data_IF_615297254622
#
_entry.id   IF_615297254622
#
_cell.length_a   1.000
_cell.length_b   1.000
_cell.length_c   1.000
_cell.angle_alpha   90.00
_cell.angle_beta   90.00
_cell.angle_gamma   90.00
#
_symmetry.space_group_name_H-M   'P 1'
#
loop_
_entity.id
_entity.type
_entity.pdbx_description
1 polymer ?
#
# COMPACT_ATOMS: atom_id res chain seq x y z
N UNK A 1 -20.85 25.27 -10.18
CA UNK A 1 -19.90 25.06 -9.42
C UNK A 1 -19.51 23.57 -9.41
N UNK A 2 -18.55 23.92 -10.20
CA UNK A 2 -17.14 22.57 -10.11
C UNK A 2 -17.24 22.54 -8.84
N UNK A 3 -17.23 21.51 -8.21
CA UNK A 3 -16.33 20.46 -6.89
C UNK A 3 -14.66 20.25 -7.49
N UNK A 4 -13.77 21.37 -7.03
CA UNK A 4 -12.75 20.48 -7.44
C UNK A 4 -12.42 19.75 -6.50
N UNK A 5 -12.14 18.73 -6.95
CA UNK A 5 -11.97 17.24 -6.54
C UNK A 5 -10.84 17.21 -6.27
N UNK A 6 -10.91 17.79 -4.48
CA UNK A 6 -9.76 17.77 -4.12
C UNK A 6 -8.99 16.78 -3.86
N UNK A 7 -7.68 16.12 -4.73
CA UNK A 7 -7.24 15.22 -4.68
C UNK A 7 -6.55 14.69 -3.98
N UNK A 8 -7.09 14.89 -2.59
CA UNK A 8 -6.87 14.21 -1.27
C UNK A 8 -7.05 12.88 -1.62
N UNK A 9 -6.77 11.61 -0.94
CA UNK A 9 -7.28 10.32 -0.75
C UNK A 9 -7.64 9.96 0.77
N UNK A 10 -9.21 9.97 0.89
CA UNK A 10 -9.83 9.69 2.31
C UNK A 10 -9.31 8.05 2.64
N UNK A 11 -10.17 7.83 3.71
CA UNK A 11 -9.92 6.90 4.28
C UNK A 11 -11.01 5.74 3.09
N UNK A 12 -11.87 6.20 3.07
CA UNK A 12 -12.84 4.71 2.60
C UNK A 12 -11.87 4.73 1.14
N UNK A 13 -11.14 5.65 0.02
CA UNK A 13 -10.66 5.25 -0.86
C UNK A 13 -9.44 4.65 -0.71
N UNK A 14 -8.34 4.49 0.38
CA UNK A 14 -7.54 3.52 0.75
C UNK A 14 -8.40 2.73 0.88
N UNK A 15 -9.08 1.78 1.94
CA UNK A 15 -9.71 1.43 2.08
C UNK A 15 -10.31 0.13 1.09
N UNK A 16 -10.69 0.73 0.17
CA UNK A 16 -11.37 0.30 -1.33
C UNK A 16 -10.36 -0.47 -1.72
N UNK A 17 -9.41 0.53 -2.42
CA UNK A 17 -7.85 0.34 -3.04
C UNK A 17 -7.27 -1.01 -2.69
N UNK A 18 -6.94 -0.50 -1.18
CA UNK A 18 -6.68 -1.33 -0.30
C UNK A 18 -6.45 -3.09 -0.74
N UNK A 19 -8.17 -3.28 -0.59
CA UNK A 19 -8.64 -4.80 -0.80
C UNK A 19 -8.93 -5.25 -2.84
N UNK A 20 -8.26 -4.40 -3.80
CA UNK A 20 -8.21 -4.33 -5.09
C UNK A 20 -6.64 -4.65 -4.71
N UNK A 21 -5.66 -3.86 -4.72
CA UNK A 21 -4.35 -4.30 -4.20
C UNK A 21 -3.81 -5.98 -3.47
N UNK A 22 -4.38 -5.91 -2.73
CA UNK A 22 -4.36 -7.02 -1.78
C UNK A 22 -4.61 -8.73 -2.86
N UNK A 23 -6.05 -8.17 -3.35
CA UNK A 23 -5.80 -9.49 -4.74
C UNK A 23 -4.52 -9.35 -5.77
N UNK A 24 -4.21 -8.06 -6.30
CA UNK A 24 -3.85 -7.86 -7.00
C UNK A 24 -2.22 -8.50 -6.52
N UNK A 25 -1.45 -8.61 -5.25
CA UNK A 25 -0.41 -8.72 -4.89
C UNK A 25 -0.83 -10.44 -4.60
N UNK A 26 -2.09 -11.28 -3.65
CA UNK A 26 -2.29 -12.60 -4.08
C UNK A 26 -2.41 -13.13 -5.65
N UNK A 27 -2.69 -12.72 -6.58
CA UNK A 27 -2.92 -12.75 -8.23
C UNK A 27 -1.11 -13.13 -8.61
N UNK A 28 -0.56 -12.37 -8.35
CA UNK A 28 1.04 -12.02 -9.07
C UNK A 28 1.97 -13.35 -8.98
N UNK A 29 2.00 -14.26 -10.30
CA UNK A 29 2.54 -14.87 -10.23
C UNK A 29 4.35 -15.12 -10.23
N UNK A 30 4.01 -13.76 -10.19
CA UNK A 30 6.19 -13.25 -10.33
C UNK A 30 6.86 -13.48 -8.61
N UNK A 31 6.09 -13.40 -7.51
CA UNK A 31 6.02 -13.05 -6.05
C UNK A 31 6.00 -14.59 -5.70
N UNK A 32 6.88 -14.89 -4.81
CA UNK A 32 7.46 -15.66 -4.02
C UNK A 32 6.34 -16.07 -3.08
N UNK A 33 5.42 -17.05 -2.34
CA UNK A 33 4.86 -17.35 -1.36
C UNK A 33 5.25 -16.52 0.37
N UNK A 34 6.59 -16.37 0.53
CA UNK A 34 6.93 -15.30 1.39
C UNK A 34 6.88 -13.73 0.78
N UNK A 35 6.81 -13.30 0.10
CA UNK A 35 7.37 -11.99 -0.58
C UNK A 35 5.42 -11.91 -0.83
N UNK A 36 4.77 -12.32 -0.99
CA UNK A 36 3.46 -12.75 -0.71
C UNK A 36 2.93 -12.10 0.47
N UNK A 37 3.29 -13.34 1.80
CA UNK A 37 2.83 -12.94 2.90
C UNK A 37 3.29 -12.04 3.37
N UNK A 38 4.73 -11.48 3.26
CA UNK A 38 5.07 -10.11 4.05
C UNK A 38 4.76 -8.78 3.84
N UNK A 39 4.34 -8.64 2.04
CA UNK A 39 3.82 -7.68 1.53
C UNK A 39 2.24 -7.19 2.14
N UNK A 40 1.40 -8.70 2.25
CA UNK A 40 0.06 -8.62 2.93
C UNK A 40 0.24 -7.83 4.18
N UNK A 41 1.06 -8.68 4.93
CA UNK A 41 1.52 -8.29 6.31
C UNK A 41 1.68 -6.41 6.43
N UNK A 42 2.31 -6.29 5.75
CA UNK A 42 2.64 -4.31 5.88
C UNK A 42 1.27 -3.49 5.29
N UNK A 43 0.44 -4.53 4.32
CA UNK A 43 -0.72 -4.00 3.89
C UNK A 43 -1.71 -3.90 4.91
N UNK A 44 -1.39 -4.85 5.22
CA UNK A 44 -2.75 -5.25 6.61
C UNK A 44 -2.55 -3.58 7.50
N UNK A 45 -1.53 -4.01 7.83
CA UNK A 45 -0.88 -2.53 8.81
C UNK A 45 -0.95 -1.75 8.79
N UNK A 46 -0.77 -1.23 7.70
CA UNK A 46 -1.90 0.37 7.17
C UNK A 46 -2.85 0.29 6.75
N UNK A 47 -3.88 -0.45 6.57
CA UNK A 47 -5.39 -0.65 6.73
C UNK A 47 -5.58 -0.25 8.28
N UNK A 48 -4.65 -1.09 9.61
CA UNK A 48 -5.34 -0.84 10.51
C UNK A 48 -4.88 0.72 11.24
N UNK A 49 -3.20 0.96 10.77
CA UNK A 49 -3.04 2.49 11.12
C UNK A 49 -3.57 3.09 10.86
N UNK A 50 -4.18 3.27 9.59
CA UNK A 50 -5.56 3.99 9.00
C UNK A 50 -6.66 4.25 9.70
N UNK A 51 -7.42 3.23 10.05
CA UNK A 51 -8.65 3.00 10.85
C UNK A 51 -8.04 3.69 12.31
N UNK A 52 -7.14 3.43 12.28
CA UNK A 52 -6.81 4.10 14.16
C UNK A 52 -6.42 5.53 14.19
N UNK A 53 -6.09 6.39 12.82
CA UNK A 53 -5.67 7.84 12.20
C UNK A 53 -3.94 7.18 12.18
N UNK A 54 -3.16 7.02 11.94
CA UNK A 54 -2.32 6.79 11.67
C UNK A 54 -0.90 6.52 12.95
N UNK A 55 -1.57 5.46 13.90
CA UNK A 55 -0.60 4.78 14.87
C UNK A 55 0.17 3.74 14.10
N UNK A 56 1.28 3.43 14.93
CA UNK A 56 2.57 2.98 14.44
C UNK A 56 2.04 1.44 14.99
N UNK A 57 2.16 0.64 13.68
CA UNK A 57 1.65 -0.87 13.99
C UNK A 57 2.62 -1.43 14.87
N UNK A 58 2.40 -2.94 15.26
CA UNK A 58 3.34 -3.45 16.15
C UNK A 58 3.41 -4.74 15.53
N UNK A 59 4.56 -5.01 15.24
CA UNK A 59 4.92 -6.79 14.80
C UNK A 59 5.18 -6.29 13.05
N UNK A 60 5.33 -4.83 12.57
CA UNK A 60 5.81 -4.92 11.22
C UNK A 60 7.17 -4.64 11.24
N UNK A 61 8.31 -5.38 10.47
CA UNK A 61 9.73 -5.69 10.77
C UNK A 61 10.13 -4.60 9.27
N UNK A 62 11.65 -3.96 9.90
CA UNK A 62 12.09 -3.16 8.81
C UNK A 62 12.51 -4.83 7.30
N UNK A 63 12.50 -5.67 7.65
CA UNK A 63 12.87 -6.46 6.64
C UNK A 63 11.32 -7.10 6.15
N UNK A 64 10.09 -6.59 6.60
CA UNK A 64 8.87 -6.95 5.67
C UNK A 64 9.07 -5.87 5.07
N UNK A 65 9.30 -4.25 5.68
CA UNK A 65 9.22 -3.49 4.63
C UNK A 65 10.24 -3.16 3.31
N UNK A 66 11.28 -3.56 3.95
CA UNK A 66 12.87 -4.00 2.45
C UNK A 66 11.79 -5.05 1.35
N UNK A 67 10.76 -5.87 2.01
CA UNK A 67 10.42 -6.90 0.90
C UNK A 67 8.95 -5.96 0.53
N UNK A 68 8.48 -5.56 1.16
CA UNK A 68 7.19 -4.60 0.44
C UNK A 68 7.45 -3.07 -0.33
N UNK A 69 8.69 -2.56 0.06
CA UNK A 69 8.56 -1.73 -0.95
C UNK A 69 9.05 -1.66 -2.27
N UNK A 70 9.66 -2.77 -3.21
CA UNK A 70 9.86 -3.20 -4.83
C UNK A 70 8.61 -3.45 -5.61
N UNK A 71 7.42 -3.97 -4.10
CA UNK A 71 6.09 -4.56 -4.82
C UNK A 71 5.30 -3.38 -4.90
N UNK A 72 5.00 -2.53 -4.02
CA UNK A 72 4.61 -1.29 -4.23
C UNK A 72 5.10 -0.46 -5.23
N UNK A 73 6.09 -0.39 -5.38
CA UNK A 73 7.03 0.30 -5.84
C UNK A 73 6.51 -0.04 -7.73
N UNK A 74 7.20 -1.21 -7.77
CA UNK A 74 6.66 -2.08 -9.59
C UNK A 74 5.14 -1.56 -9.35
N UNK A 75 4.30 -1.85 -8.63
CA UNK A 75 2.54 -1.24 -9.11
C UNK A 75 2.43 -0.69 -9.37
N UNK A 76 3.15 0.39 -8.43
CA UNK A 76 2.97 2.06 -8.89
C UNK A 76 3.30 2.68 -10.04
N UNK A 77 4.03 1.87 -10.76
CA UNK A 77 4.45 2.53 -12.08
C UNK A 77 3.87 1.67 -13.41
N UNK A 78 2.77 0.62 -12.94
CA UNK A 78 1.90 -0.05 -13.58
C UNK A 78 0.82 1.16 -14.30
N UNK A 79 0.83 1.85 -15.49
CA UNK A 79 -0.25 2.44 -16.16
C UNK A 79 -1.44 1.72 -16.27
N UNK A 80 -2.07 0.77 -16.05
CA UNK A 80 -3.14 0.07 -15.57
C UNK A 80 -4.10 0.62 -14.85
N UNK A 81 -3.18 0.63 -13.52
CA UNK A 81 -4.03 1.11 -12.44
C UNK A 81 -5.09 2.40 -12.76
N UNK A 82 -6.29 2.71 -12.01
CA UNK A 82 -6.99 3.91 -11.99
C UNK A 82 -5.93 4.56 -11.14
N UNK A 83 -6.58 5.93 -11.34
CA UNK A 83 -6.01 7.20 -10.45
C UNK A 83 -5.58 6.84 -8.89
N UNK A 84 -6.94 6.39 -8.24
CA UNK A 84 -7.16 5.97 -7.02
C UNK A 84 -6.26 5.33 -6.52
N UNK A 85 -5.87 4.09 -7.00
CA UNK A 85 -5.07 2.99 -6.71
C UNK A 85 -3.81 3.24 -7.21
N UNK A 86 -2.74 4.40 -7.78
CA UNK A 86 -1.98 4.82 -8.11
C UNK A 86 -1.85 5.76 -6.79
N UNK A 87 -2.52 6.48 -6.62
CA UNK A 87 -2.32 7.64 -5.31
C UNK A 87 -1.94 6.16 -4.04
N UNK A 88 -2.93 5.57 -4.06
CA UNK A 88 -2.66 4.53 -2.82
C UNK A 88 -1.11 3.83 -2.66
N UNK A 89 -0.99 3.25 -3.97
CA UNK A 89 0.73 2.66 -3.39
C UNK A 89 1.81 3.53 -4.06
N UNK A 90 1.45 5.03 -4.19
CA UNK A 90 2.31 6.23 -4.05
C UNK A 90 2.80 6.36 -2.92
N UNK A 91 1.61 6.11 -2.34
CA UNK A 91 1.60 6.71 -0.58
C UNK A 91 2.15 5.49 0.06
N UNK A 92 1.96 4.03 -0.27
CA UNK A 92 2.15 2.80 0.45
C UNK A 92 3.55 3.12 0.35
N UNK A 93 4.10 3.24 -0.81
CA UNK A 93 5.38 2.91 -1.14
C UNK A 93 6.63 3.72 -0.80
N UNK A 94 6.01 5.30 -0.62
CA UNK A 94 6.38 6.64 0.13
C UNK A 94 6.84 6.02 1.72
N UNK A 95 5.54 5.86 2.46
CA UNK A 95 5.64 6.07 3.95
C UNK A 95 6.76 4.42 4.29
N UNK A 96 6.42 3.20 3.42
CA UNK A 96 7.67 2.18 3.95
C UNK A 96 8.90 2.74 3.10
N UNK A 97 9.46 3.23 2.32
CA UNK A 97 10.76 3.92 2.27
C UNK A 97 10.92 4.78 3.40
N UNK A 98 10.18 5.39 3.79
CA UNK A 98 10.31 6.43 5.14
C UNK A 98 10.59 5.22 6.70
N UNK A 99 9.94 4.24 6.45
CA UNK A 99 10.35 3.01 7.65
C UNK A 99 11.65 2.29 7.56
N UNK A 100 12.13 2.00 6.29
CA UNK A 100 13.28 1.71 5.88
C UNK A 100 14.45 2.41 6.02
N UNK A 101 14.34 3.94 6.39
CA UNK A 101 15.18 5.14 5.98
C UNK A 101 15.19 4.95 7.85
N UNK A 102 14.17 5.23 8.86
CA UNK A 102 14.40 4.75 9.80
C UNK A 102 15.16 3.91 10.03
#
# INVERSE_FOLDING_TARGET
MTAEETGLLDKQDFLEQKEVIKKQILGNGKLTGAEKRQTLQVLEGFGKSVLQGGVRQHGITKAMLKTALPVFGKMSEDKRHNEKELRVLKFLTYFVLQGVRK
#
